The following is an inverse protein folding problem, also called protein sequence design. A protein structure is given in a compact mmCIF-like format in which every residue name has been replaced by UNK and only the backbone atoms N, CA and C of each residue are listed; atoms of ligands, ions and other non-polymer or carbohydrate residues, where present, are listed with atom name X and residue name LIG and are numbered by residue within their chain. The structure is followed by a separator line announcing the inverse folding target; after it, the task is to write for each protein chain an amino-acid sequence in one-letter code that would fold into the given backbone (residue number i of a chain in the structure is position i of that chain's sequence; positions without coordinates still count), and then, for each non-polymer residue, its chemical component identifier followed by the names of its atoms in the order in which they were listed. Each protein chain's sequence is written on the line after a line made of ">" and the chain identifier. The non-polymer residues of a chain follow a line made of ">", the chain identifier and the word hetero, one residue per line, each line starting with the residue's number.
data_IF_727396322076
#
_entry.id   IF_727396322076
#
_cell.length_a   1.000
_cell.length_b   1.000
_cell.length_c   1.000
_cell.angle_alpha   90.00
_cell.angle_beta   90.00
_cell.angle_gamma   90.00
#
_symmetry.space_group_name_H-M   'P 1'
#
loop_
_entity.id
_entity.type
_entity.pdbx_description
1 polymer ?
#
# COMPACT_ATOMS: atom_id res chain seq x y z
N UNK A 1 -9.55 -2.91 -13.30
CA UNK A 1 -9.06 -2.08 -12.27
C UNK A 1 -8.16 -0.51 -12.14
N UNK A 2 -9.01 0.46 -11.58
CA UNK A 2 -8.24 1.74 -11.57
C UNK A 2 -7.90 2.16 -9.98
N UNK A 3 -6.64 2.68 -10.07
CA UNK A 3 -5.69 2.83 -9.35
C UNK A 3 -5.73 4.52 -9.28
N UNK A 4 -5.84 5.35 -8.26
CA UNK A 4 -5.94 6.85 -8.38
C UNK A 4 -4.85 7.01 -7.26
N UNK A 5 -4.28 8.42 -7.88
CA UNK A 5 -3.15 8.84 -6.92
C UNK A 5 -2.75 10.26 -6.97
N UNK A 6 -2.58 10.62 -5.50
CA UNK A 6 -2.94 12.35 -5.41
C UNK A 6 -1.49 12.53 -4.38
N UNK A 7 -1.02 13.79 -4.63
CA UNK A 7 -0.22 14.27 -3.38
C UNK A 7 -1.17 15.30 -2.48
N UNK A 8 -0.66 14.59 -0.97
CA UNK A 8 -1.18 15.66 0.26
C UNK A 8 -0.50 15.99 1.06
N UNK A 9 -0.06 17.39 1.21
CA UNK A 9 0.79 17.33 1.99
C UNK A 9 2.00 17.10 1.60
N UNK A 10 2.83 16.87 0.58
CA UNK A 10 4.06 16.13 0.20
C UNK A 10 4.13 14.70 -0.02
N UNK A 11 2.91 14.06 0.72
CA UNK A 11 3.07 12.55 0.78
C UNK A 11 1.89 12.04 -0.32
N UNK A 12 2.56 11.23 -1.19
CA UNK A 12 2.00 10.93 -2.32
C UNK A 12 1.04 9.73 -1.34
N UNK A 13 -0.45 9.82 -1.98
CA UNK A 13 -1.29 8.63 -1.69
C UNK A 13 -2.00 7.55 -2.60
N UNK A 14 -1.84 6.75 -2.53
CA UNK A 14 -2.23 5.74 -3.85
C UNK A 14 -3.74 5.08 -3.22
N UNK A 15 -4.32 4.66 -3.95
CA UNK A 15 -5.64 4.20 -4.00
C UNK A 15 -6.08 3.47 -4.96
N UNK A 16 -5.96 1.65 -4.84
CA UNK A 16 -6.16 0.86 -5.78
C UNK A 16 -7.95 0.42 -5.12
N UNK A 17 -9.09 0.12 -6.55
CA UNK A 17 -10.15 0.41 -6.27
C UNK A 17 -10.11 -1.37 -6.67
N UNK A 18 -10.60 -2.18 -6.03
CA UNK A 18 -11.04 -3.87 -6.64
C UNK A 18 -10.19 -4.49 -5.67
N UNK A 19 -9.64 -5.61 -6.46
CA UNK A 19 -9.11 -7.14 -6.16
C UNK A 19 -7.67 -7.57 -6.41
N UNK A 20 -7.13 -7.31 -4.86
CA UNK A 20 -5.84 -7.35 -4.75
C UNK A 20 -5.69 -8.95 -4.67
N UNK A 21 -5.87 -9.82 -5.97
CA UNK A 21 -5.94 -11.34 -5.87
C UNK A 21 -4.93 -11.67 -7.31
N UNK A 22 -4.19 -11.23 -7.57
CA UNK A 22 -3.29 -11.02 -9.13
C UNK A 22 -3.69 -10.59 -10.48
N UNK A 23 -3.01 -11.28 -10.88
CA UNK A 23 -3.98 -10.25 -12.56
C UNK A 23 -3.48 -9.21 -12.90
N UNK A 24 -4.08 -8.24 -13.75
CA UNK A 24 -4.10 -7.55 -14.31
C UNK A 24 -3.64 -5.97 -13.34
N UNK A 25 -5.04 -6.27 -11.95
CA UNK A 25 -5.42 -5.00 -11.51
C UNK A 25 -4.06 -5.09 -9.98
N UNK A 26 -3.65 -6.21 -10.15
CA UNK A 26 -2.29 -6.40 -9.07
C UNK A 26 -1.17 -5.78 -9.64
N UNK A 27 -1.43 -6.44 -10.83
CA UNK A 27 -0.15 -5.34 -11.52
C UNK A 27 -0.03 -3.86 -11.72
N UNK A 28 -1.51 -3.52 -12.14
CA UNK A 28 -1.39 -2.08 -11.85
C UNK A 28 -0.25 -1.09 -10.76
N UNK A 29 -1.38 -1.65 -9.59
CA UNK A 29 -0.55 -1.39 -8.49
C UNK A 29 0.86 -1.55 -8.06
N UNK A 30 1.27 -2.75 -8.55
CA UNK A 30 2.71 -3.06 -8.43
C UNK A 30 3.87 -2.02 -9.73
N UNK A 31 2.77 -2.07 -10.44
CA UNK A 31 4.07 -0.73 -11.76
C UNK A 31 3.36 0.49 -11.28
N UNK A 32 2.51 1.09 -10.67
CA UNK A 32 2.41 2.15 -9.96
C UNK A 32 3.18 2.33 -8.70
N UNK A 33 3.46 1.79 -7.95
CA UNK A 33 4.33 1.51 -6.74
C UNK A 33 5.60 2.09 -7.48
N UNK A 34 6.11 0.93 -8.37
CA UNK A 34 7.46 1.13 -8.66
C UNK A 34 7.57 2.26 -9.45
N UNK A 35 7.02 3.16 -10.40
CA UNK A 35 6.95 4.21 -11.03
C UNK A 35 7.22 5.68 -10.03
N UNK A 36 6.55 5.28 -8.58
CA UNK A 36 6.37 6.58 -8.38
C UNK A 36 8.29 6.21 -7.19
N UNK A 37 8.39 5.09 -6.77
CA UNK A 37 9.31 4.81 -6.01
C UNK A 37 10.84 5.45 -7.32
N UNK A 38 10.48 5.26 -8.49
CA UNK A 38 11.32 5.54 -9.77
C UNK A 38 11.42 7.06 -9.73
N UNK A 39 10.33 7.91 -9.48
CA UNK A 39 10.35 9.10 -9.72
C UNK A 39 11.03 9.67 -8.42
N UNK A 40 11.30 8.96 -7.29
CA UNK A 40 12.06 9.19 -6.35
C UNK A 40 10.97 10.08 -4.74
N UNK A 41 9.98 9.01 -4.97
CA UNK A 41 8.92 9.38 -3.77
C UNK A 41 9.45 8.55 -2.54
N UNK A 42 9.57 9.95 -1.91
CA UNK A 42 10.26 9.31 0.05
C UNK A 42 9.15 8.54 0.85
N UNK A 43 7.66 9.32 0.31
CA UNK A 43 6.74 8.94 1.42
C UNK A 43 5.35 8.33 0.56
N UNK A 44 4.76 7.54 0.64
CA UNK A 44 3.83 6.94 0.12
C UNK A 44 3.02 6.32 1.23
N UNK A 45 1.66 6.40 1.19
CA UNK A 45 0.33 5.74 1.66
C UNK A 45 -0.71 5.08 0.80
N UNK A 46 -0.63 4.05 1.13
CA UNK A 46 -1.67 2.99 0.54
C UNK A 46 -2.45 2.90 1.32
N UNK A 47 -3.82 3.49 0.72
CA UNK A 47 -5.17 3.18 0.82
C UNK A 47 -6.04 2.46 0.41
N UNK A 48 -6.00 1.04 1.18
CA UNK A 48 -6.11 -0.02 1.05
C UNK A 48 -8.32 -0.09 1.34
N UNK A 49 -9.19 1.01 0.96
CA UNK A 49 -10.60 1.00 1.91
C UNK A 49 -11.19 0.59 0.71
N UNK A 50 -10.59 0.62 -0.46
CA UNK A 50 -11.69 0.05 -1.18
C UNK A 50 -11.23 -0.77 -2.12
N UNK A 51 -10.30 -1.73 -1.29
CA UNK A 51 -9.55 -3.27 -1.57
C UNK A 51 -10.38 -4.19 -0.79
N UNK A 52 -11.30 -5.05 -1.14
CA UNK A 52 -12.11 -5.64 -0.46
C UNK A 52 -11.64 -6.98 -0.21
N UNK A 53 -10.94 -7.30 -1.51
CA UNK A 53 -10.18 -8.45 -1.27
C UNK A 53 -8.51 -8.83 -2.18
N UNK A 54 -7.75 -9.73 -0.99
CA UNK A 54 -6.29 -9.56 -1.15
C UNK A 54 -6.30 -11.32 -0.51
N UNK A 55 -5.43 -11.78 -1.50
CA UNK A 55 -4.85 -13.03 -1.48
C UNK A 55 -3.24 -13.50 -1.37
N UNK A 56 -3.00 -14.43 -1.50
CA UNK A 56 -1.13 -14.67 -1.09
C UNK A 56 -0.50 -13.82 -2.25
N UNK A 57 -1.14 -13.79 -3.82
CA UNK A 57 -0.71 -12.90 -5.02
C UNK A 57 -0.23 -11.63 -4.75
N UNK A 58 -1.26 -10.79 -3.46
CA UNK A 58 -1.44 -9.57 -3.56
C UNK A 58 -0.69 -9.15 -2.27
N UNK A 59 -0.75 -10.31 -1.53
CA UNK A 59 0.32 -9.80 -0.34
C UNK A 59 1.66 -10.03 -0.79
N UNK A 60 2.15 -10.17 -1.72
CA UNK A 60 3.83 -10.72 -2.23
C UNK A 60 3.91 -9.23 -2.62
N UNK A 61 3.05 -8.88 -3.42
CA UNK A 61 3.32 -7.63 -4.00
C UNK A 61 3.28 -6.10 -3.24
N UNK A 62 2.87 -6.16 -1.94
CA UNK A 62 2.68 -5.76 -0.87
C UNK A 62 4.29 -5.86 -0.39
N UNK A 63 4.74 -7.06 -0.30
CA UNK A 63 5.71 -7.27 0.33
C UNK A 63 7.07 -6.48 -0.65
N UNK A 64 6.89 -7.12 -1.82
CA UNK A 64 7.80 -6.96 -2.53
C UNK A 64 8.12 -5.40 -2.76
N UNK A 65 7.10 -4.25 -2.47
CA UNK A 65 7.28 -3.02 -2.54
C UNK A 65 7.53 -2.28 -1.19
N UNK A 66 6.95 -3.13 0.03
CA UNK A 66 7.60 -2.36 0.96
C UNK A 66 9.55 -2.56 1.17
N UNK A 67 9.55 -3.82 0.72
CA UNK A 67 11.29 -3.64 0.85
C UNK A 67 11.66 -2.93 -0.13
N UNK A 68 11.15 -2.70 -1.41
CA UNK A 68 12.00 -2.21 -2.47
C UNK A 68 12.28 -0.25 -1.45
N UNK A 69 10.73 -0.23 -1.19
CA UNK A 69 10.85 1.36 -0.62
C UNK A 69 11.55 1.48 0.73
N UNK A 70 11.91 0.16 1.88
CA UNK A 70 12.68 0.23 2.65
C UNK A 70 13.93 0.30 2.40
N UNK A 71 14.91 -0.23 1.03
CA UNK A 71 16.11 -0.13 0.81
C UNK A 71 16.46 0.95 0.06
N UNK A 72 15.06 1.72 -0.46
CA UNK A 72 15.74 3.08 -1.20
C UNK A 72 15.52 4.05 0.40
N UNK A 73 15.34 3.89 1.55
CA UNK A 73 15.00 5.02 2.36
C UNK A 73 14.12 5.53 2.48
N UNK A 74 12.89 5.21 1.73
CA UNK A 74 11.42 5.61 1.65
C UNK A 74 10.69 4.85 2.42
N UNK A 75 9.03 5.33 2.65
CA UNK A 75 8.36 4.70 3.31
C UNK A 75 6.91 4.05 2.92
N UNK A 76 6.82 3.25 2.94
CA UNK A 76 5.19 2.55 2.41
C UNK A 76 4.33 2.09 3.80
N UNK A 77 3.30 3.06 3.64
CA UNK A 77 2.65 2.93 4.78
C UNK A 77 1.11 2.19 4.30
N UNK A 78 0.47 1.61 4.92
CA UNK A 78 -1.41 1.40 4.80
C UNK A 78 -1.87 1.82 5.82
N UNK A 79 -3.42 2.16 4.95
CA UNK A 79 -4.28 3.29 5.62
C UNK A 79 -5.63 2.24 4.63
N UNK A 80 -6.24 2.31 6.15
CA UNK A 80 -7.96 2.03 5.63
C UNK A 80 -8.05 0.44 5.39
N UNK A 81 -7.05 -0.20 5.77
CA UNK A 81 -7.33 -1.82 5.79
C UNK A 81 -9.04 -2.18 6.29
N UNK A 82 -9.44 -2.99 4.99
CA UNK A 82 -10.85 -3.30 5.65
C UNK A 82 -10.64 -4.49 6.59
N UNK A 83 -11.74 -5.42 7.17
CA UNK A 83 -11.64 -6.04 8.27
C UNK A 83 -10.39 -7.57 7.51
N UNK A 84 -11.31 -8.07 6.35
CA UNK A 84 -10.29 -8.96 5.52
C UNK A 84 -9.53 -9.02 5.12
N UNK A 85 -8.71 -7.70 4.92
CA UNK A 85 -7.46 -7.68 4.37
C UNK A 85 -6.36 -7.17 5.60
N UNK A 86 -6.89 -6.83 7.21
CA UNK A 86 -6.34 -6.59 8.18
C UNK A 86 -5.77 -8.17 8.69
N UNK A 87 -7.19 -8.73 8.37
CA UNK A 87 -6.95 -10.33 9.04
C UNK A 87 -6.05 -10.90 8.08
N UNK A 88 -6.23 -11.03 6.80
CA UNK A 88 -5.08 -11.86 6.25
C UNK A 88 -3.59 -11.00 6.58
N UNK A 89 -3.45 -9.52 7.25
CA UNK A 89 -2.13 -9.54 7.05
C UNK A 89 -2.01 -10.18 8.56
N UNK A 90 -2.27 -9.89 9.57
CA UNK A 90 -2.80 -10.44 10.90
C UNK A 90 -2.29 -12.01 10.91
N UNK A 91 -2.88 -12.87 10.18
CA UNK A 91 -2.95 -14.12 10.18
C UNK A 91 -1.09 -15.04 9.62
N UNK A 92 -0.59 -13.92 8.65
CA UNK A 92 0.50 -13.75 8.12
C UNK A 92 1.65 -13.23 8.48
N UNK A 93 1.47 -12.49 9.82
CA UNK A 93 2.12 -11.72 10.42
C UNK A 93 2.50 -10.58 10.38
N UNK A 94 2.39 -10.24 8.86
CA UNK A 94 2.92 -9.60 8.44
C UNK A 94 2.36 -8.06 8.59
N UNK A 95 1.06 -7.49 9.91
CA UNK A 95 0.61 -6.72 10.51
C UNK A 95 1.76 -5.74 11.29
N UNK A 96 3.18 -6.87 11.47
CA UNK A 96 3.90 -6.31 12.65
C UNK A 96 5.07 -5.63 11.54
N UNK A 97 5.50 -6.10 10.28
CA UNK A 97 6.29 -5.41 9.20
C UNK A 97 5.35 -4.04 8.47
N UNK A 98 4.52 -3.69 8.48
CA UNK A 98 4.05 -2.21 7.73
C UNK A 98 3.42 -2.12 8.89
N UNK A 99 3.74 -0.57 8.81
CA UNK A 99 3.03 0.28 9.45
C UNK A 99 1.68 0.87 8.68
N UNK A 100 0.83 -0.28 9.46
CA UNK A 100 -0.86 0.04 9.10
C UNK A 100 -1.85 1.19 10.28
N UNK A 101 -2.23 2.07 9.62
CA UNK A 101 -3.05 3.80 10.23
C UNK A 101 -4.85 3.34 9.67
N UNK A 102 -5.47 3.62 10.80
CA UNK A 102 -6.71 3.51 10.52
C UNK A 102 -7.79 4.48 9.28
N UNK A 103 -6.59 5.74 9.44
CA UNK A 103 -7.15 6.18 8.26
C UNK A 103 -5.85 6.97 7.41
N UNK A 104 -6.56 7.07 6.27
CA UNK A 104 -5.55 7.85 5.16
C UNK A 104 -5.21 9.20 6.05
N UNK A 105 -5.76 10.33 6.27
CA UNK A 105 -4.71 11.47 7.51
C UNK A 105 -3.98 11.14 8.73
N UNK A 106 -4.63 9.87 9.38
CA UNK A 106 -3.48 9.75 9.78
C UNK A 106 -2.31 9.17 9.59
N UNK A 107 -2.27 8.08 8.37
CA UNK A 107 -1.16 7.86 7.67
C UNK A 107 -0.22 8.87 7.41
N UNK A 108 -1.12 9.80 6.64
CA UNK A 108 -0.43 11.06 6.41
C UNK A 108 0.11 12.07 7.23
N UNK A 109 -0.67 11.91 8.13
CA UNK A 109 0.11 12.98 9.40
C UNK A 109 1.11 12.50 10.14
N UNK A 110 1.41 10.90 10.42
CA UNK A 110 2.46 10.37 11.13
C UNK A 110 4.09 10.64 11.05
N UNK A 111 4.96 10.95 11.47
CA UNK A 111 6.19 11.47 11.13
C UNK A 111 6.98 10.30 12.20
N UNK A 112 6.40 9.10 12.69
CA UNK A 112 6.89 7.66 12.95
C UNK A 112 8.14 7.28 12.06
#
# INVERSE_FOLDING_TARGET
>A
MKTESWIINGVNVVEPHGKLMGGSDTDDLDNRLTRLLGQGAKRVVLDLGDTKWINSAGLGVLIHQWNAFHEAGAELRLANLTKKALDVLVISRLATVFSCYDSRDDAIASRA
#
